data_IF_188393750257
#
_entry.id   IF_188393750257
#
_cell.length_a   1.000
_cell.length_b   1.000
_cell.length_c   1.000
_cell.angle_alpha   90.00
_cell.angle_beta   90.00
_cell.angle_gamma   90.00
#
_symmetry.space_group_name_H-M   'P 1'
#
loop_
_entity.id
_entity.type
_entity.pdbx_description
1 polymer ?
#
# COMPACT_ATOMS: atom_id res chain seq x y z
N UNK A 1 13.93 -5.22 38.27
CA UNK A 1 13.40 -4.94 37.45
C UNK A 1 12.42 -3.41 37.40
N UNK A 2 12.46 -2.26 36.80
CA UNK A 2 11.91 -1.49 37.00
C UNK A 2 10.61 -1.85 36.11
N UNK A 3 9.43 -1.66 37.02
CA UNK A 3 8.34 -2.10 36.04
C UNK A 3 8.02 -0.64 35.11
N UNK A 4 7.81 -0.47 34.11
CA UNK A 4 7.70 -0.09 32.45
C UNK A 4 6.08 0.37 32.67
N UNK A 5 5.65 1.27 34.01
CA UNK A 5 4.35 1.64 34.33
C UNK A 5 4.28 2.62 32.66
N UNK A 6 2.61 1.83 31.94
CA UNK A 6 2.61 3.01 30.75
C UNK A 6 1.96 4.34 31.70
N UNK A 7 3.13 5.11 30.71
CA UNK A 7 2.38 6.73 31.26
C UNK A 7 2.49 7.47 29.78
N UNK A 8 2.00 8.48 29.93
CA UNK A 8 1.72 9.81 28.81
C UNK A 8 0.71 9.03 27.42
N UNK A 9 1.36 8.90 26.79
CA UNK A 9 0.81 8.83 25.04
C UNK A 9 0.75 7.27 25.08
N UNK A 10 0.92 6.35 25.53
CA UNK A 10 1.17 4.69 25.67
C UNK A 10 -0.20 4.25 26.48
N UNK A 11 -0.38 5.57 27.39
CA UNK A 11 -1.64 4.93 28.40
C UNK A 11 -2.66 5.58 27.66
N UNK A 12 -3.13 6.13 26.97
CA UNK A 12 -4.24 6.82 26.10
C UNK A 12 -4.99 5.30 25.50
N UNK A 13 -6.47 6.21 25.19
CA UNK A 13 -7.18 5.16 24.08
C UNK A 13 -6.54 5.08 23.67
N UNK A 14 -6.91 3.90 22.65
CA UNK A 14 -6.27 3.74 21.08
C UNK A 14 -6.78 4.46 19.72
N UNK A 15 -8.08 4.58 20.30
CA UNK A 15 -8.83 5.74 19.27
C UNK A 15 -8.15 7.82 19.27
N UNK A 16 -7.73 7.42 20.78
CA UNK A 16 -7.30 8.66 20.88
C UNK A 16 -6.28 9.01 21.04
N UNK A 17 -5.43 8.30 20.53
CA UNK A 17 -3.42 8.05 20.60
C UNK A 17 -3.16 8.12 18.40
N UNK A 18 -4.48 7.60 18.00
CA UNK A 18 -4.47 7.40 16.29
C UNK A 18 -4.68 8.82 16.32
N UNK A 19 -5.87 9.77 16.66
CA UNK A 19 -6.28 10.82 16.21
C UNK A 19 -5.22 12.18 16.67
N UNK A 20 -4.21 11.31 17.61
CA UNK A 20 -3.15 12.68 17.86
C UNK A 20 -2.21 12.66 16.97
N UNK A 21 -1.80 11.25 16.84
CA UNK A 21 -0.87 10.96 15.75
C UNK A 21 -1.31 10.99 14.77
N UNK A 22 -2.32 11.22 13.91
CA UNK A 22 -2.84 11.97 12.52
C UNK A 22 -2.61 13.16 12.89
N UNK A 23 -2.76 13.65 13.41
CA UNK A 23 -2.89 15.55 13.79
C UNK A 23 -2.22 15.48 13.47
N UNK A 24 -0.47 15.20 14.40
CA UNK A 24 0.85 15.37 14.45
C UNK A 24 1.30 15.37 13.25
N UNK A 25 1.35 14.01 12.04
CA UNK A 25 1.53 13.66 11.08
C UNK A 25 1.12 14.93 10.14
N UNK A 26 -0.23 15.28 10.13
CA UNK A 26 -0.63 16.33 9.45
C UNK A 26 0.25 17.94 9.35
N UNK A 27 -0.05 18.22 10.72
CA UNK A 27 0.80 19.34 10.80
C UNK A 27 2.73 19.55 11.22
N UNK A 28 3.17 18.14 10.69
CA UNK A 28 4.21 18.22 10.52
C UNK A 28 4.50 18.77 8.97
N UNK A 29 3.45 17.90 8.11
CA UNK A 29 3.92 17.93 6.39
C UNK A 29 3.47 19.24 6.52
N UNK A 30 1.98 20.03 6.84
CA UNK A 30 1.77 21.50 7.09
C UNK A 30 3.17 22.28 7.29
N UNK A 31 3.84 21.93 8.07
CA UNK A 31 4.63 22.62 8.66
C UNK A 31 6.07 22.56 7.38
N UNK A 32 6.36 21.80 6.79
CA UNK A 32 7.21 21.64 5.62
C UNK A 32 8.14 20.57 7.18
N UNK A 33 8.07 20.17 8.47
CA UNK A 33 9.13 19.55 8.89
C UNK A 33 9.00 18.11 8.82
N UNK A 34 7.95 17.89 8.00
CA UNK A 34 8.33 16.32 7.66
C UNK A 34 8.79 15.87 6.24
N UNK A 35 9.44 15.04 6.44
CA UNK A 35 9.97 14.71 5.06
C UNK A 35 9.12 14.15 3.51
N UNK A 36 9.24 14.70 2.84
CA UNK A 36 9.05 14.75 0.90
C UNK A 36 9.86 14.42 0.64
N UNK A 37 9.16 12.82 0.21
CA UNK A 37 9.50 12.42 -0.87
C UNK A 37 9.39 13.08 -2.35
N UNK A 38 10.32 12.39 -3.31
CA UNK A 38 10.26 12.67 -4.11
C UNK A 38 9.96 11.78 -5.16
N UNK A 39 8.89 12.01 -6.46
CA UNK A 39 8.51 10.96 -7.18
C UNK A 39 9.83 9.37 -7.27
N UNK A 40 10.89 10.04 -7.72
CA UNK A 40 11.97 8.76 -7.95
C UNK A 40 12.28 8.08 -6.26
N UNK A 41 12.35 8.70 -5.03
CA UNK A 41 12.56 8.63 -4.25
C UNK A 41 11.26 7.25 -3.88
N UNK A 42 10.19 7.52 -4.32
CA UNK A 42 8.83 7.01 -4.01
C UNK A 42 9.05 5.35 -4.74
N UNK A 43 9.49 5.79 -6.26
CA UNK A 43 9.66 5.22 -6.78
C UNK A 43 10.71 3.56 -6.46
N UNK A 44 11.80 4.40 -6.03
CA UNK A 44 12.96 3.17 -5.81
C UNK A 44 12.39 2.64 -4.43
N UNK A 45 11.81 3.07 -3.56
CA UNK A 45 11.29 2.56 -2.35
C UNK A 45 10.04 1.60 -2.44
N UNK A 46 9.33 1.94 -3.59
CA UNK A 46 8.61 0.64 -4.40
C UNK A 46 9.03 -0.43 -4.73
N UNK A 47 10.40 0.15 -5.59
CA UNK A 47 11.36 -1.03 -6.10
C UNK A 47 11.19 -1.76 -5.07
N UNK A 48 12.10 -1.36 -3.94
CA UNK A 48 13.03 -2.29 -2.89
C UNK A 48 11.97 -2.93 -2.21
N UNK A 49 10.72 -2.63 -2.07
CA UNK A 49 9.78 -3.33 -1.51
C UNK A 49 9.32 -4.35 -2.25
N UNK A 50 9.17 -4.50 -3.53
CA UNK A 50 8.83 -5.12 -4.35
C UNK A 50 9.90 -6.68 -4.18
N UNK A 51 11.11 -5.81 -4.88
CA UNK A 51 12.61 -6.56 -4.14
C UNK A 51 12.04 -7.73 -2.91
N UNK A 52 12.21 -7.32 -2.01
CA UNK A 52 11.25 -8.09 -0.72
C UNK A 52 10.44 -8.82 -0.77
N UNK A 53 9.17 -8.65 -0.93
CA UNK A 53 8.12 -9.37 -0.81
C UNK A 53 7.93 -10.24 -2.33
N UNK A 54 8.97 -9.74 -3.48
CA UNK A 54 8.45 -11.11 -4.44
C UNK A 54 9.67 -12.27 -3.90
N UNK A 55 10.40 -12.12 -3.21
CA UNK A 55 11.18 -13.50 -2.69
C UNK A 55 10.24 -14.45 -2.58
N UNK A 56 9.37 -14.50 -1.57
CA UNK A 56 8.10 -15.07 -1.49
C UNK A 56 7.37 -15.38 -2.48
N UNK A 57 7.20 -16.49 -3.04
CA UNK A 57 6.61 -17.20 -4.25
C UNK A 57 5.06 -17.36 -3.91
N UNK A 58 4.71 -18.03 -2.38
CA UNK A 58 3.41 -18.44 -2.11
C UNK A 58 2.77 -17.09 -1.71
N UNK A 59 3.41 -16.20 -1.52
CA UNK A 59 2.60 -14.63 -0.91
C UNK A 59 2.15 -14.02 -2.03
N UNK A 60 3.33 -14.14 -3.40
CA UNK A 60 2.96 -13.51 -4.36
C UNK A 60 1.50 -14.28 -5.10
N UNK A 61 1.56 -15.38 -4.63
CA UNK A 61 0.62 -16.40 -5.54
C UNK A 61 -1.00 -16.51 -5.28
N UNK A 62 -1.04 -15.65 -3.67
CA UNK A 62 -1.49 -15.23 -2.72
C UNK A 62 -2.65 -14.40 -3.46
N UNK A 63 -1.54 -13.42 -3.38
CA UNK A 63 -1.94 -11.80 -4.21
C UNK A 63 -2.77 -11.85 -5.47
N UNK A 64 -2.31 -12.78 -6.16
CA UNK A 64 -2.59 -12.79 -7.58
C UNK A 64 -4.11 -13.48 -7.57
N UNK A 65 -4.10 -14.73 -7.12
CA UNK A 65 -5.10 -15.49 -6.94
C UNK A 65 -6.05 -14.23 -6.00
N UNK A 66 -5.69 -13.62 -5.22
CA UNK A 66 -7.20 -12.53 -4.41
C UNK A 66 -7.53 -11.58 -5.25
N UNK A 67 -6.48 -10.76 -6.02
CA UNK A 67 -6.38 -10.00 -7.33
C UNK A 67 -7.59 -10.56 -8.43
N UNK A 68 -6.64 -12.07 -8.89
CA UNK A 68 -7.75 -12.90 -9.63
C UNK A 68 -9.60 -12.80 -9.23
N UNK A 69 -9.93 -13.09 -7.89
CA UNK A 69 -10.95 -13.22 -7.33
C UNK A 69 -11.92 -11.82 -7.59
N UNK A 70 -11.38 -10.71 -6.66
CA UNK A 70 -11.74 -9.52 -7.20
C UNK A 70 -12.31 -9.09 -8.55
N UNK A 71 -11.57 -8.97 -9.83
CA UNK A 71 -11.83 -9.31 -10.74
C UNK A 71 -12.98 -10.19 -11.54
N UNK A 72 -13.04 -11.30 -10.91
CA UNK A 72 -13.62 -12.51 -12.08
C UNK A 72 -14.72 -11.87 -11.30
N UNK A 73 -15.33 -11.41 -10.35
CA UNK A 73 -16.65 -10.97 -10.15
C UNK A 73 -17.40 -10.38 -10.82
N UNK A 74 -16.79 -10.09 -11.90
CA UNK A 74 -17.83 -8.58 -12.78
C UNK A 74 -17.14 -9.64 -14.31
N UNK A 75 -18.29 -10.79 -14.95
CA UNK A 75 -18.02 -11.43 -16.26
C UNK A 75 -17.90 -10.33 -17.63
N UNK A 76 -18.57 -9.15 -17.20
CA UNK A 76 -18.82 -8.32 -18.51
C UNK A 76 -17.31 -7.55 -18.81
N UNK A 77 -17.40 -7.05 -17.40
CA UNK A 77 -15.93 -6.25 -17.43
C UNK A 77 -14.72 -7.30 -17.72
N UNK A 78 -14.31 -8.45 -17.34
CA UNK A 78 -14.05 -9.32 -17.83
C UNK A 78 -13.46 -9.77 -19.56
N UNK A 79 -14.38 -9.96 -19.92
CA UNK A 79 -14.52 -9.96 -21.08
C UNK A 79 -14.15 -8.22 -22.23
N UNK A 80 -14.24 -7.41 -21.35
CA UNK A 80 -14.16 -6.14 -22.15
C UNK A 80 -13.03 -5.84 -22.00
N UNK A 81 -12.14 -6.07 -20.73
CA UNK A 81 -10.70 -6.36 -20.53
C UNK A 81 -9.90 -7.36 -21.90
N UNK A 82 -10.41 -8.67 -21.73
CA UNK A 82 -10.15 -9.50 -23.14
C UNK A 82 -9.64 -8.64 -24.04
N UNK A 83 -11.17 -8.66 -24.57
CA UNK A 83 -11.16 -8.01 -25.91
C UNK A 83 -10.07 -6.63 -25.64
N UNK A 84 -10.43 -5.73 -25.12
CA UNK A 84 -9.38 -5.07 -25.41
C UNK A 84 -8.10 -5.31 -25.51
N UNK A 85 -7.03 -5.97 -24.47
CA UNK A 85 -6.07 -6.08 -24.97
C UNK A 85 -5.61 -6.97 -25.87
N UNK A 86 -6.29 -8.02 -26.29
CA UNK A 86 -6.03 -8.71 -27.50
C UNK A 86 -6.31 -7.57 -28.46
N UNK A 87 -6.86 -6.71 -29.02
CA UNK A 87 -6.85 -5.94 -30.32
C UNK A 87 -5.35 -4.93 -29.54
N UNK A 88 -4.95 -4.93 -28.72
CA UNK A 88 -3.71 -3.96 -28.52
C UNK A 88 -2.92 -4.87 -28.91
N UNK A 89 -2.55 -6.71 -28.79
CA UNK A 89 -1.63 -7.35 -28.48
C UNK A 89 -1.56 -7.38 -30.66
N UNK A 90 -2.25 -7.01 -31.33
CA UNK A 90 -2.80 -7.45 -32.41
C UNK A 90 -2.50 -6.52 -33.54
N UNK A 91 -2.36 -4.68 -32.55
CA UNK A 91 -2.36 -3.76 -33.15
C UNK A 91 -0.78 -3.31 -33.84
N UNK A 92 0.31 -3.93 -33.24
CA UNK A 92 1.75 -3.76 -32.97
C UNK A 92 1.95 -4.70 -34.10
N UNK A 93 1.81 -5.05 -34.85
CA UNK A 93 2.18 -5.94 -35.98
C UNK A 93 1.77 -5.66 -37.72
#
# INVERSE_FOLDING_TARGET
MADKSKRGFASMDEAKQREIASKGGQAAHEKGTAHKFSPEEAKEAGRKGGEIVSKDRQHMAEIGRKGGEAVSKNRKHMSEIGKKGGQQSHKEE
#
